data_IF_349777706211
#
_entry.id   IF_349777706211
#
_cell.length_a   1.000
_cell.length_b   1.000
_cell.length_c   1.000
_cell.angle_alpha   90.00
_cell.angle_beta   90.00
_cell.angle_gamma   90.00
#
_symmetry.space_group_name_H-M   'P 1'
#
loop_
_entity.id
_entity.type
_entity.pdbx_description
1 polymer ?
#
# COMPACT_ATOMS: atom_id res chain seq x y z
N UNK A 1 -9.35 -10.00 5.40
CA UNK A 1 -8.95 -8.91 5.69
C UNK A 1 -9.62 -7.10 5.48
N UNK A 2 -9.89 -7.05 5.96
CA UNK A 2 -10.59 -5.46 5.88
C UNK A 2 -9.72 -4.72 5.30
N UNK A 3 -9.70 -3.71 4.58
CA UNK A 3 -9.52 -2.17 4.13
C UNK A 3 -10.26 -1.14 4.31
N UNK A 4 -9.69 0.03 4.64
CA UNK A 4 -9.93 1.51 4.72
C UNK A 4 -8.62 2.35 4.12
N UNK A 5 -9.51 3.44 3.49
CA UNK A 5 -8.61 4.59 3.31
C UNK A 5 -8.53 6.13 3.68
N UNK A 6 -8.08 6.79 4.31
CA UNK A 6 -7.86 8.43 4.05
C UNK A 6 -7.82 8.67 3.16
N UNK A 7 -7.86 10.03 3.28
CA UNK A 7 -8.23 10.79 2.07
C UNK A 7 -6.24 11.37 1.63
N UNK A 8 -5.07 11.25 2.49
CA UNK A 8 -4.07 11.20 1.68
C UNK A 8 -3.45 10.24 1.04
N UNK A 9 -3.99 9.08 0.96
CA UNK A 9 -4.09 8.09 0.34
C UNK A 9 -4.66 8.23 -1.47
N UNK A 10 -5.47 9.11 -1.55
CA UNK A 10 -6.21 8.96 -2.45
C UNK A 10 -5.65 10.47 -3.09
N UNK A 11 -4.84 11.59 -2.36
CA UNK A 11 -3.88 12.64 -3.00
C UNK A 11 -3.29 11.90 -3.74
N UNK A 12 -2.44 10.79 -3.41
CA UNK A 12 -0.88 10.24 -3.89
C UNK A 12 -1.56 9.31 -4.98
N UNK A 13 -2.78 8.36 -4.74
CA UNK A 13 -3.52 7.80 -5.81
C UNK A 13 -3.47 9.12 -7.47
N UNK A 14 -4.31 10.22 -7.20
CA UNK A 14 -4.77 11.29 -8.25
C UNK A 14 -3.29 11.60 -8.81
N UNK A 15 -1.89 11.71 -8.04
CA UNK A 15 -0.57 11.68 -8.58
C UNK A 15 -0.09 10.54 -9.52
N UNK A 16 -0.43 9.61 -9.23
CA UNK A 16 0.23 8.53 -9.87
C UNK A 16 -0.50 8.86 -11.73
N UNK A 17 0.38 8.29 -12.57
CA UNK A 17 -0.32 8.11 -14.04
C UNK A 17 -0.96 7.51 -14.20
N UNK A 18 -2.14 6.85 -15.72
CA UNK A 18 -3.11 6.15 -15.37
C UNK A 18 -2.45 4.37 -15.16
N UNK A 19 -1.46 4.67 -15.95
CA UNK A 19 -1.18 3.35 -15.96
C UNK A 19 -0.68 2.26 -14.85
N UNK A 20 0.36 3.50 -13.79
CA UNK A 20 0.31 2.92 -12.22
C UNK A 20 -1.14 3.05 -11.33
N UNK A 21 -2.02 3.67 -11.65
CA UNK A 21 -3.30 3.45 -10.99
C UNK A 21 -3.89 2.28 -11.54
N UNK A 22 -4.11 2.04 -12.25
CA UNK A 22 -4.32 0.37 -12.96
C UNK A 22 -3.44 -0.50 -12.49
N UNK A 23 -2.37 -0.62 -12.17
CA UNK A 23 -1.73 -1.36 -11.40
C UNK A 23 -1.78 -1.32 -10.42
N UNK A 24 -2.34 -0.32 -9.60
CA UNK A 24 -2.92 0.03 -8.18
C UNK A 24 -4.34 -1.07 -8.21
N UNK A 25 -4.73 -0.59 -8.67
CA UNK A 25 -5.83 -0.99 -8.94
C UNK A 25 -5.99 -2.62 -8.63
N UNK A 26 -5.26 -3.45 -9.99
CA UNK A 26 -4.84 -4.51 -9.89
C UNK A 26 -4.22 -5.09 -8.76
N UNK A 27 -3.36 -4.51 -7.89
CA UNK A 27 -2.98 -5.10 -6.63
C UNK A 27 -3.63 -5.47 -5.46
N UNK A 28 -4.61 -4.10 -5.39
CA UNK A 28 -5.62 -4.12 -4.69
C UNK A 28 -6.70 -5.37 -4.95
N UNK A 29 -7.02 -5.69 -5.93
CA UNK A 29 -7.78 -6.96 -6.05
C UNK A 29 -7.06 -8.64 -5.63
N UNK A 30 -5.69 -8.65 -6.32
CA UNK A 30 -4.87 -9.78 -5.85
C UNK A 30 -4.75 -9.40 -3.96
N UNK A 31 -4.70 -8.42 -3.59
CA UNK A 31 -4.43 -8.28 -1.92
C UNK A 31 -6.13 -9.04 -1.27
N UNK A 32 -6.71 -8.09 -2.65
CA UNK A 32 -8.39 -8.49 -1.59
C UNK A 32 -8.40 -9.72 -0.77
N UNK A 33 -8.45 -10.95 -1.97
CA UNK A 33 -8.36 -12.17 -2.44
C UNK A 33 -7.29 -13.00 -1.16
N UNK A 34 -6.04 -12.49 -1.73
CA UNK A 34 -4.80 -12.79 -0.54
C UNK A 34 -4.04 -12.44 -0.48
N UNK A 35 -3.94 -11.81 0.72
CA UNK A 35 -2.76 -10.59 1.06
C UNK A 35 -1.63 -10.91 1.34
N UNK A 36 -1.15 -11.97 1.15
CA UNK A 36 -0.02 -12.77 1.30
C UNK A 36 0.62 -13.43 -0.47
N UNK A 37 -0.30 -13.24 -1.01
CA UNK A 37 0.47 -13.34 -2.03
C UNK A 37 1.76 -12.86 -2.15
N UNK A 38 2.77 -13.90 -2.76
CA UNK A 38 4.33 -13.55 -2.77
C UNK A 38 4.18 -12.00 -3.78
N UNK A 39 3.66 -12.07 -4.84
CA UNK A 39 3.73 -10.63 -5.63
C UNK A 39 3.92 -9.27 -4.89
N UNK A 40 2.46 -9.26 -3.65
CA UNK A 40 2.92 -8.02 -3.37
C UNK A 40 3.68 -7.70 -1.92
N UNK A 41 5.02 -9.09 -1.44
CA UNK A 41 5.38 -8.73 -0.46
C UNK A 41 4.92 -7.87 0.62
N UNK A 42 3.64 -8.34 1.11
CA UNK A 42 3.24 -7.64 2.29
C UNK A 42 3.60 -7.92 3.45
N UNK A 43 4.00 -7.06 4.10
CA UNK A 43 4.96 -7.20 5.23
C UNK A 43 4.88 -6.01 6.20
N UNK A 44 5.09 -6.53 7.87
CA UNK A 44 5.11 -5.37 8.49
C UNK A 44 6.58 -4.38 8.42
N UNK A 45 6.47 -3.46 8.18
CA UNK A 45 8.51 -2.35 8.17
C UNK A 45 8.57 -1.87 9.59
N UNK A 46 7.34 -1.63 10.20
CA UNK A 46 7.56 -1.10 11.96
C UNK A 46 6.56 -1.69 12.49
N UNK A 47 7.06 -2.34 13.28
CA UNK A 47 6.38 -2.99 14.38
C UNK A 47 5.62 -2.18 15.60
N UNK A 48 6.48 -1.00 16.11
CA UNK A 48 6.11 -0.40 16.98
C UNK A 48 4.79 0.55 16.72
N UNK A 49 4.50 1.06 15.11
CA UNK A 49 3.33 1.48 14.46
C UNK A 49 2.30 0.81 13.60
N UNK A 50 3.05 -0.99 13.71
CA UNK A 50 2.03 -1.47 12.98
C UNK A 50 1.85 -0.90 11.90
N UNK A 51 2.71 -0.68 11.20
CA UNK A 51 2.94 -0.02 9.85
C UNK A 51 3.34 -1.23 8.96
N UNK A 52 2.65 -0.84 7.76
CA UNK A 52 2.58 -2.37 6.89
C UNK A 52 2.61 -1.53 5.38
N UNK A 53 3.67 -2.44 4.55
CA UNK A 53 3.86 -2.34 2.92
C UNK A 53 3.43 -3.40 2.16
N UNK A 54 2.48 -2.74 0.89
CA UNK A 54 2.61 -3.96 -0.02
C UNK A 54 3.06 -2.96 -1.40
N UNK A 55 3.49 -4.24 -2.02
CA UNK A 55 4.49 -3.33 -3.58
C UNK A 55 3.14 -3.37 -4.59
N UNK A 56 3.10 -2.52 -4.96
CA UNK A 56 2.95 -2.05 -6.41
C UNK A 56 3.54 -2.71 -7.68
N UNK A 57 4.46 -1.75 -7.33
CA UNK A 57 5.58 -2.51 -8.42
C UNK A 57 6.94 -2.20 -8.01
N UNK A 58 7.82 -2.67 -8.97
CA UNK A 58 9.49 -2.36 -8.10
C UNK A 58 9.71 -0.67 -7.31
N UNK A 59 8.98 -0.08 -8.30
CA UNK A 59 9.53 1.23 -7.46
C UNK A 59 8.41 2.11 -6.67
N UNK A 60 7.34 1.19 -6.53
CA UNK A 60 6.00 1.57 -6.07
C UNK A 60 5.35 1.00 -4.59
N UNK A 61 4.94 1.56 -3.94
CA UNK A 61 4.62 1.35 -2.30
C UNK A 61 3.45 1.58 -2.16
N UNK A 62 2.39 0.99 -1.27
CA UNK A 62 1.72 1.60 -0.77
C UNK A 62 1.38 1.13 0.74
N UNK A 63 1.43 2.51 1.66
CA UNK A 63 1.30 1.76 3.20
C UNK A 63 0.68 2.10 4.07
N UNK A 64 -0.26 1.11 4.75
CA UNK A 64 -0.92 1.25 5.71
C UNK A 64 -0.59 0.98 7.10
N UNK A 65 -1.60 1.46 7.92
CA UNK A 65 -1.72 1.06 9.62
C UNK A 65 -2.71 -0.07 9.55
N UNK A 66 -1.97 -1.39 10.55
CA UNK A 66 -3.05 -2.74 10.80
C UNK A 66 -3.27 -2.58 12.46
N UNK A 67 -5.02 -2.96 12.50
CA UNK A 67 -5.07 -2.83 13.83
C UNK A 67 -6.05 -3.57 13.61
N UNK A 68 -6.07 -4.63 14.30
CA UNK A 68 -6.65 -5.89 14.20
C UNK A 68 -6.54 -6.75 12.89
N UNK A 69 -7.70 -7.13 12.14
CA UNK A 69 -7.79 -7.57 10.56
C UNK A 69 -7.81 -6.57 9.37
N UNK A 70 -8.13 -5.35 10.28
CA UNK A 70 -7.93 -4.19 9.34
C UNK A 70 -6.91 -3.00 8.91
N UNK A 71 -6.86 -3.24 7.70
CA UNK A 71 -5.49 -2.17 7.47
C UNK A 71 -6.30 -0.93 6.90
N UNK A 72 -5.93 0.43 7.15
CA UNK A 72 -6.08 1.45 6.95
C UNK A 72 -5.32 2.09 5.96
N UNK A 73 -5.14 2.66 4.86
CA UNK A 73 -4.30 2.90 3.74
C UNK A 73 -3.78 4.57 3.67
N UNK A 74 -2.84 5.22 3.82
CA UNK A 74 -2.94 6.45 4.14
C UNK A 74 -1.91 6.84 2.92
N UNK A 75 -0.97 6.15 2.15
CA UNK A 75 -0.01 6.70 1.58
C UNK A 75 0.36 5.85 0.16
N UNK A 76 0.70 6.11 -0.57
CA UNK A 76 1.19 5.52 -1.65
C UNK A 76 1.84 6.61 -2.77
N UNK A 77 2.96 6.10 -3.56
CA UNK A 77 4.26 6.35 -4.02
C UNK A 77 5.35 5.62 -4.36
N UNK A 78 6.17 6.41 -4.83
CA UNK A 78 7.56 6.21 -4.96
C UNK A 78 8.56 5.71 -3.57
N UNK A 79 8.74 4.29 -4.09
CA UNK A 79 9.95 3.43 -2.85
C UNK A 79 10.96 4.78 -2.68
N UNK A 80 11.43 4.86 -3.58
CA UNK A 80 12.55 6.19 -3.32
C UNK A 80 11.84 7.41 -2.17
N UNK A 81 10.75 7.84 -2.38
CA UNK A 81 10.23 8.54 -1.13
C UNK A 81 9.83 7.66 0.08
N UNK A 82 9.55 7.07 -0.05
CA UNK A 82 9.07 6.07 1.09
C UNK A 82 10.49 5.74 2.12
N UNK A 83 11.48 5.81 1.24
CA UNK A 83 12.93 5.79 2.10
C UNK A 83 13.11 6.27 3.21
N UNK A 84 12.52 7.98 2.51
CA UNK A 84 13.11 9.30 2.91
C UNK A 84 12.15 9.30 4.30
N UNK A 85 10.79 9.00 3.86
CA UNK A 85 10.09 9.14 5.20
C UNK A 85 10.02 7.93 6.53
N UNK A 86 10.46 6.81 5.94
CA UNK A 86 10.40 5.41 7.02
C UNK A 86 11.46 5.24 6.79
#
# INVERSE_FOLDING_TARGET
MKSLTLPSFWEGYRNLDESMRRKTRKTYLIWSKNPFHPSLRFKCVNDAEDLWSVRITRAYRALGIMDGDTVTWFWIGNHDDYERLY
#
